data_IF_377484050530
#
_entry.id   IF_377484050530
#
_cell.length_a   1.000
_cell.length_b   1.000
_cell.length_c   1.000
_cell.angle_alpha   90.00
_cell.angle_beta   90.00
_cell.angle_gamma   90.00
#
_symmetry.space_group_name_H-M   'P 1'
#
loop_
_entity.id
_entity.type
_entity.pdbx_description
1 polymer ?
#
# COMPACT_ATOMS: atom_id res chain seq x y z
N UNK A 1 4.30 -6.77 -5.73
CA UNK A 1 3.82 -5.31 -5.26
C UNK A 1 3.62 -5.32 -3.55
N UNK A 2 4.26 -4.38 -2.70
CA UNK A 2 4.37 -4.63 -1.36
C UNK A 2 3.58 -3.91 -0.68
N UNK A 3 2.66 -3.78 0.56
CA UNK A 3 1.96 -3.27 1.32
C UNK A 3 1.81 -3.46 2.55
N UNK A 4 3.03 -2.12 2.80
CA UNK A 4 2.95 -1.77 3.87
C UNK A 4 1.70 -1.54 5.02
N UNK A 5 1.48 -2.79 6.37
CA UNK A 5 0.40 -2.41 6.81
C UNK A 5 0.31 -1.85 8.61
N UNK A 6 -0.89 -2.07 9.40
CA UNK A 6 -0.69 -1.65 10.70
C UNK A 6 -1.69 -2.76 11.18
N UNK A 7 -1.87 -3.35 11.90
CA UNK A 7 -2.86 -4.79 12.74
C UNK A 7 -3.97 -3.48 13.03
N UNK A 8 -3.86 -2.26 13.37
CA UNK A 8 -5.00 -1.68 14.17
C UNK A 8 -5.67 -0.41 13.15
N UNK A 9 -4.85 -0.76 11.55
CA UNK A 9 -5.85 0.03 10.45
C UNK A 9 -6.69 -0.63 9.94
N UNK A 10 -7.86 0.28 9.92
CA UNK A 10 -9.40 -0.63 10.02
C UNK A 10 -8.80 -0.57 8.42
N UNK A 11 -8.87 1.10 7.64
CA UNK A 11 -8.64 0.88 6.26
C UNK A 11 -7.90 0.50 5.69
N UNK A 12 -6.37 -0.15 6.72
CA UNK A 12 -5.93 -1.46 5.93
C UNK A 12 -6.90 -2.23 5.44
N UNK A 13 -7.51 -3.01 6.05
CA UNK A 13 -7.89 -4.04 6.34
C UNK A 13 -9.12 -4.03 5.33
N UNK A 14 -10.08 -2.82 4.73
CA UNK A 14 -10.81 -2.98 4.18
C UNK A 14 -10.15 -2.86 2.91
N UNK A 15 -8.99 -2.15 2.80
CA UNK A 15 -8.26 -2.47 1.24
C UNK A 15 -7.65 -3.77 0.88
N UNK A 16 -7.32 -4.58 2.44
CA UNK A 16 -7.17 -5.64 1.88
C UNK A 16 -8.35 -6.83 1.10
N UNK A 17 -9.13 -6.41 2.01
CA UNK A 17 -10.79 -7.37 1.67
C UNK A 17 -10.79 -7.40 0.21
N UNK A 18 -10.76 -5.62 -0.20
CA UNK A 18 -11.14 -5.28 -1.65
C UNK A 18 -10.13 -5.68 -3.06
N UNK A 19 -8.92 -5.80 -2.15
CA UNK A 19 -7.81 -6.45 -3.16
C UNK A 19 -7.96 -7.59 -3.52
N UNK A 20 -8.37 -8.66 -2.57
CA UNK A 20 -8.55 -9.94 -2.66
C UNK A 20 -9.89 -10.44 -3.49
N UNK A 21 -10.82 -9.49 -3.73
CA UNK A 21 -12.03 -9.65 -3.84
C UNK A 21 -11.66 -9.41 -5.90
N UNK A 22 -10.51 -8.26 -6.12
CA UNK A 22 -10.44 -7.77 -6.98
C UNK A 22 -9.20 -9.26 -7.69
N UNK A 23 -8.99 -9.72 -7.09
CA UNK A 23 -7.76 -10.97 -7.39
C UNK A 23 -6.21 -10.67 -7.64
N UNK A 24 -5.94 -9.48 -7.04
CA UNK A 24 -4.57 -8.75 -6.90
C UNK A 24 -3.94 -9.44 -5.69
N UNK A 25 -2.66 -9.49 -5.77
CA UNK A 25 -1.76 -10.12 -4.73
C UNK A 25 -0.87 -9.11 -4.83
N UNK A 26 -0.89 -9.44 -3.66
CA UNK A 26 -0.01 -8.44 -2.37
C UNK A 26 1.40 -8.94 -1.59
N UNK A 27 2.90 -8.27 -1.16
CA UNK A 27 2.90 -9.03 0.15
C UNK A 27 2.65 -8.19 1.19
N UNK A 28 2.01 -8.98 1.98
CA UNK A 28 1.76 -8.20 3.25
C UNK A 28 3.05 -7.56 4.43
N UNK A 29 3.52 -6.76 4.45
CA UNK A 29 5.06 -6.39 5.44
C UNK A 29 3.88 -5.21 6.73
N UNK A 30 3.60 -6.18 7.67
CA UNK A 30 3.09 -5.40 8.95
C UNK A 30 4.63 -4.48 9.49
N UNK A 31 3.79 -2.59 9.83
CA UNK A 31 5.27 -1.91 9.76
C UNK A 31 5.70 -2.16 11.26
N UNK A 32 4.87 -2.54 12.08
CA UNK A 32 5.30 -2.49 13.61
C UNK A 32 6.40 -3.79 14.08
N UNK A 33 5.85 -5.01 12.81
CA UNK A 33 6.75 -6.04 12.94
C UNK A 33 8.50 -5.74 12.12
N UNK A 34 8.17 -4.71 11.30
CA UNK A 34 9.65 -4.46 10.44
C UNK A 34 10.09 -2.98 10.45
N UNK A 35 10.12 -2.57 11.78
CA UNK A 35 10.47 -1.41 12.23
C UNK A 35 11.64 -0.96 11.62
N UNK A 36 12.92 -1.29 11.26
CA UNK A 36 14.09 -1.07 10.47
C UNK A 36 13.56 -0.07 9.17
N UNK A 37 12.80 -1.39 8.57
CA UNK A 37 12.00 -1.11 7.12
C UNK A 37 11.57 0.11 6.86
N UNK A 38 10.17 0.31 7.95
CA UNK A 38 9.37 1.11 8.08
C UNK A 38 10.00 2.16 8.44
N UNK A 39 10.39 2.49 9.23
CA UNK A 39 11.65 3.78 9.90
C UNK A 39 12.16 4.54 8.14
N UNK A 40 13.07 3.61 7.38
CA UNK A 40 13.43 3.72 6.43
C UNK A 40 12.58 4.16 5.60
N UNK A 41 11.69 4.03 5.09
CA UNK A 41 10.19 4.42 4.55
C UNK A 41 9.72 5.92 4.78
N UNK A 42 9.61 5.93 6.19
CA UNK A 42 8.98 7.17 6.54
C UNK A 42 10.35 8.33 6.37
N UNK A 43 11.72 8.04 6.38
CA UNK A 43 12.77 8.59 6.54
C UNK A 43 12.95 9.30 4.28
N UNK A 44 12.53 8.41 3.98
CA UNK A 44 12.14 8.62 2.21
C UNK A 44 10.99 9.30 2.10
N UNK A 45 10.22 9.02 2.11
CA UNK A 45 9.10 9.54 2.10
C UNK A 45 8.47 10.90 2.73
N UNK A 46 9.18 10.99 3.87
CA UNK A 46 8.07 11.88 5.44
C UNK A 46 7.23 11.65 5.24
N UNK A 47 5.93 10.44 5.25
CA UNK A 47 4.87 10.14 5.99
C UNK A 47 4.42 8.92 6.45
N UNK A 48 4.41 8.51 7.36
CA UNK A 48 4.27 7.86 8.29
C UNK A 48 3.11 7.11 7.86
N UNK A 49 2.27 6.88 7.13
CA UNK A 49 0.70 6.20 6.89
C UNK A 49 0.69 5.09 6.25
N UNK A 50 -0.65 4.19 6.79
CA UNK A 50 -0.96 2.99 6.39
C UNK A 50 -2.01 3.02 5.74
N UNK A 51 -1.98 2.67 4.74
CA UNK A 51 -1.19 1.44 3.94
C UNK A 51 -0.22 2.16 3.01
N UNK A 52 1.27 1.80 2.72
CA UNK A 52 1.71 2.07 2.01
C UNK A 52 2.10 1.17 0.97
N UNK A 53 2.08 1.42 -0.79
CA UNK A 53 2.36 0.58 -1.34
C UNK A 53 3.63 0.50 -1.98
N UNK A 54 4.43 -0.26 -2.63
CA UNK A 54 5.24 -0.40 -3.17
C UNK A 54 5.09 -1.18 -4.46
N UNK A 55 5.01 -0.28 -5.32
CA UNK A 55 5.01 -1.04 -6.87
C UNK A 55 6.65 -0.46 -7.49
N UNK A 56 7.30 -1.66 -7.82
CA UNK A 56 8.53 -1.36 -8.53
C UNK A 56 9.07 -0.92 -7.88
N UNK A 57 9.56 0.54 -8.89
CA UNK A 57 10.25 2.04 -8.30
C UNK A 57 9.24 2.91 -7.92
N UNK A 58 8.15 2.60 -7.50
CA UNK A 58 7.03 3.91 -7.03
C UNK A 58 6.10 3.06 -5.31
N UNK A 59 6.51 4.79 -4.99
CA UNK A 59 5.83 4.43 -3.70
C UNK A 59 4.71 5.71 -3.54
N UNK A 60 3.14 4.55 -3.14
CA UNK A 60 1.82 5.62 -3.68
C UNK A 60 1.53 5.68 -1.84
N UNK A 61 1.32 6.52 -1.69
CA UNK A 61 0.95 6.99 -0.43
C UNK A 61 -0.73 7.10 -0.17
N UNK A 62 -1.08 7.09 1.47
CA UNK A 62 -2.94 7.28 1.40
C UNK A 62 -2.93 8.67 1.11
N UNK A 63 -3.85 9.21 0.34
CA UNK A 63 -4.57 10.62 0.85
C UNK A 63 -3.27 11.60 -0.46
N UNK A 64 -2.34 10.57 -0.75
CA UNK A 64 -1.63 11.70 -1.98
C UNK A 64 -1.92 10.95 -3.41
N UNK A 65 -1.63 9.67 -3.46
CA UNK A 65 -2.08 9.02 -4.85
C UNK A 65 -2.84 7.88 -4.40
N UNK A 66 -3.52 7.50 -3.58
CA UNK A 66 -5.11 7.34 -3.81
C UNK A 66 -5.92 7.41 -2.31
N UNK A 67 -7.11 7.84 -2.42
CA UNK A 67 -7.86 7.53 -1.05
C UNK A 67 -9.00 6.81 -1.08
N UNK A 68 -9.48 5.74 -2.04
CA UNK A 68 -10.27 4.42 -2.08
C UNK A 68 -9.80 3.45 -1.88
N UNK A 69 -10.21 2.14 -1.95
CA UNK A 69 -9.97 1.02 -2.42
C UNK A 69 -9.96 1.17 -4.00
N UNK A 70 -10.70 1.59 -4.46
CA UNK A 70 -11.12 1.44 -5.69
C UNK A 70 -10.11 2.41 -6.58
N UNK A 71 -10.16 3.57 -6.10
CA UNK A 71 -9.05 4.35 -6.93
C UNK A 71 -7.43 3.55 -6.88
N UNK A 72 -7.05 2.88 -5.79
CA UNK A 72 -6.10 2.28 -5.59
C UNK A 72 -6.05 1.02 -6.76
N UNK A 73 -7.32 -0.01 -6.94
CA UNK A 73 -7.49 -0.86 -7.69
C UNK A 73 -7.22 0.38 -9.05
N UNK A 74 -7.73 1.38 -9.37
CA UNK A 74 -7.55 1.37 -10.60
C UNK A 74 -6.07 1.72 -11.30
N UNK A 75 -5.33 2.30 -10.09
CA UNK A 75 -4.12 2.81 -10.12
C UNK A 75 -3.31 1.34 -10.42
N UNK A 76 -3.60 0.55 -9.82
CA UNK A 76 -3.00 -1.09 -9.81
C UNK A 76 -2.83 -1.25 -11.41
N UNK A 77 -4.17 -1.54 -11.99
CA UNK A 77 -4.58 -1.57 -13.20
C UNK A 77 -3.96 -0.84 -14.69
N UNK A 78 -4.09 0.07 -13.92
CA UNK A 78 -3.38 1.47 -15.01
C UNK A 78 -2.12 0.95 -15.03
N UNK A 79 -1.09 1.07 -14.09
CA UNK A 79 -0.24 0.13 -13.84
C UNK A 79 0.94 -0.72 -14.80
N UNK A 80 -0.10 -1.84 -14.44
CA UNK A 80 0.41 -2.83 -15.30
C UNK A 80 -0.45 -2.98 -16.72
N UNK A 81 -1.02 -2.53 -17.38
CA UNK A 81 -1.38 -2.05 -18.43
C UNK A 81 -0.68 -1.09 -19.11
N UNK A 82 0.22 -0.31 -18.37
CA UNK A 82 1.43 0.68 -18.82
C UNK A 82 2.27 0.50 -18.62
N UNK A 83 3.21 -0.72 -19.28
CA UNK A 83 4.47 -1.10 -18.54
C UNK A 83 5.72 -0.21 -18.82
#
# INVERSE_FOLDING_TARGET
MKMYTNPTCHYCNRIKVQLNEAGIKFEEVISSENQEEWNELIRITGIGMTPTIIMQNEVWLPNRDFRTAEELIDRIKHFESNP
#
